data_IF_220264908498
#
_entry.id   IF_220264908498
#
_cell.length_a   1.000
_cell.length_b   1.000
_cell.length_c   1.000
_cell.angle_alpha   90.00
_cell.angle_beta   90.00
_cell.angle_gamma   90.00
#
_symmetry.space_group_name_H-M   'P 1'
#
loop_
_entity.id
_entity.type
_entity.pdbx_description
1 polymer ?
#
# COMPACT_ATOMS: atom_id res chain seq x y z
N UNK A 1 3.59 -0.45 11.19
CA UNK A 1 3.73 -1.57 11.53
C UNK A 1 3.64 -2.14 10.18
N UNK A 2 5.09 -2.96 9.55
CA UNK A 2 4.50 -3.96 8.31
C UNK A 2 5.04 -5.71 8.82
N UNK A 3 3.88 -6.49 7.90
CA UNK A 3 4.61 -8.07 7.98
C UNK A 3 5.22 -8.48 6.71
N UNK A 4 6.23 -8.38 6.52
CA UNK A 4 6.21 -9.26 4.88
C UNK A 4 6.33 -10.79 5.33
N UNK A 5 5.61 -11.16 4.21
CA UNK A 5 5.53 -12.47 3.71
C UNK A 5 5.95 -13.28 2.35
N UNK A 6 7.00 -14.06 2.72
CA UNK A 6 7.76 -14.35 1.74
C UNK A 6 8.03 -15.89 1.57
N UNK A 7 7.30 -16.60 0.52
CA UNK A 7 7.86 -18.25 0.50
C UNK A 7 6.50 -18.63 -0.89
N UNK A 8 5.92 -19.73 -1.26
CA UNK A 8 5.51 -20.16 -2.55
C UNK A 8 3.90 -20.19 -1.16
N UNK A 9 4.10 -20.83 -0.07
CA UNK A 9 2.80 -21.05 0.28
C UNK A 9 2.28 -19.81 1.17
N UNK A 10 2.63 -18.81 1.04
CA UNK A 10 2.13 -17.26 1.39
C UNK A 10 1.72 -16.65 -0.05
N UNK A 11 2.30 -16.89 -1.11
CA UNK A 11 1.47 -16.70 -2.24
C UNK A 11 -0.10 -17.46 -2.73
N UNK A 12 -0.13 -19.08 -2.21
CA UNK A 12 -1.56 -19.69 -2.33
C UNK A 12 -2.53 -19.15 -0.92
N UNK A 13 -1.79 -18.84 -0.14
CA UNK A 13 -2.57 -18.05 1.28
C UNK A 13 -3.38 -16.85 0.78
N UNK A 14 -2.46 -15.89 -0.23
CA UNK A 14 -3.03 -14.07 -0.54
C UNK A 14 -3.50 -14.76 -1.46
N UNK A 15 -3.28 -15.44 -2.54
CA UNK A 15 -4.13 -15.82 -3.85
C UNK A 15 -5.93 -16.11 -3.41
N UNK A 16 -6.01 -17.04 -2.16
CA UNK A 16 -7.24 -17.31 -1.78
C UNK A 16 -7.71 -15.85 -0.98
N UNK A 17 -7.08 -15.08 -0.50
CA UNK A 17 -7.48 -13.78 0.49
C UNK A 17 -7.66 -12.58 -0.16
N UNK A 18 -8.59 -11.71 0.52
CA UNK A 18 -9.11 -10.25 -0.58
C UNK A 18 -8.11 -9.76 -0.29
N UNK A 19 -6.49 -9.63 0.20
CA UNK A 19 -5.24 -9.64 0.07
C UNK A 19 -4.56 -9.69 -1.39
N UNK A 20 -4.89 -9.16 -2.64
CA UNK A 20 -4.09 -10.05 -4.09
C UNK A 20 -3.30 -8.51 -4.75
N UNK A 21 -2.46 -9.05 -5.42
CA UNK A 21 -1.50 -8.21 -6.41
C UNK A 21 -2.54 -6.98 -6.73
N UNK A 22 -3.45 -7.44 -7.31
CA UNK A 22 -4.26 -6.15 -7.68
C UNK A 22 -5.53 -5.27 -6.58
N UNK A 23 -5.12 -6.05 -5.35
CA UNK A 23 -5.74 -4.99 -4.08
C UNK A 23 -4.86 -5.54 -3.00
N UNK A 24 -3.37 -4.30 -2.89
CA UNK A 24 -2.90 -4.60 -2.03
C UNK A 24 -3.11 -3.72 -0.59
N UNK A 25 -3.97 -2.68 -1.07
CA UNK A 25 -4.49 -2.37 0.23
C UNK A 25 -6.00 -3.16 0.73
N UNK A 26 -6.58 -2.87 1.93
CA UNK A 26 -7.90 -2.61 2.35
C UNK A 26 -8.17 -1.84 2.99
N UNK A 27 -9.44 -1.79 3.08
CA UNK A 27 -9.82 -0.61 4.16
C UNK A 27 -9.45 -0.41 5.74
N UNK A 28 -10.01 0.38 5.96
CA UNK A 28 -9.38 0.47 7.95
C UNK A 28 -10.28 -0.88 8.15
N UNK A 29 -10.18 -1.95 8.45
CA UNK A 29 -11.11 -2.81 9.08
C UNK A 29 -10.96 -1.94 10.63
N UNK A 30 -11.80 -2.91 11.55
CA UNK A 30 -11.78 -3.06 12.77
C UNK A 30 -10.39 -3.12 13.76
N UNK A 31 -9.86 -2.35 13.84
CA UNK A 31 -7.91 -2.44 13.95
C UNK A 31 -8.10 -3.13 15.66
N UNK A 32 -8.87 -3.03 16.23
CA UNK A 32 -8.99 -3.29 17.14
C UNK A 32 -9.06 -5.27 17.65
N UNK A 33 -10.06 -5.60 16.43
CA UNK A 33 -9.65 -7.52 16.81
C UNK A 33 -7.98 -7.17 15.83
N UNK A 34 -7.79 -6.90 14.95
CA UNK A 34 -5.92 -7.61 14.12
C UNK A 34 -4.91 -6.77 15.23
N UNK A 35 -4.94 -5.93 16.12
CA UNK A 35 -4.21 -5.22 17.32
C UNK A 35 -3.46 -7.05 17.91
N UNK A 36 -4.36 -7.62 18.77
CA UNK A 36 -3.76 -8.37 19.10
C UNK A 36 -2.82 -9.37 18.28
N UNK A 37 -3.01 -9.74 17.55
CA UNK A 37 -1.98 -10.34 16.47
C UNK A 37 -0.87 -9.68 16.37
N UNK A 38 -0.82 -8.07 16.14
CA UNK A 38 0.02 -7.90 15.74
C UNK A 38 1.44 -7.16 16.78
N UNK A 39 0.70 -7.44 18.01
CA UNK A 39 1.14 -7.11 19.28
C UNK A 39 1.86 -8.73 19.70
N UNK A 40 1.82 -9.51 19.61
CA UNK A 40 1.94 -11.15 19.90
C UNK A 40 3.14 -11.00 18.65
N UNK A 41 3.51 -10.81 16.99
CA UNK A 41 4.35 -11.18 16.42
C UNK A 41 5.24 -9.99 16.93
N UNK A 42 4.85 -8.86 17.21
CA UNK A 42 6.43 -7.86 17.80
C UNK A 42 6.92 -8.19 19.04
N UNK A 43 5.74 -8.98 20.06
CA UNK A 43 6.84 -9.51 20.86
C UNK A 43 7.67 -10.80 20.64
N UNK A 44 7.66 -11.35 19.43
CA UNK A 44 8.40 -12.53 19.29
C UNK A 44 9.49 -12.09 18.90
N UNK A 45 11.32 -13.08 19.70
CA UNK A 45 11.87 -12.70 19.90
C UNK A 45 12.33 -12.69 17.95
N UNK A 46 13.53 -12.33 17.25
CA UNK A 46 14.17 -11.83 16.12
C UNK A 46 14.17 -13.65 15.43
N UNK A 47 14.66 -14.42 16.17
CA UNK A 47 15.03 -15.45 15.60
C UNK A 47 13.92 -16.44 15.62
N UNK A 48 12.88 -16.27 16.86
CA UNK A 48 11.42 -17.00 16.70
C UNK A 48 10.16 -16.29 15.66
N UNK A 49 10.78 -15.13 14.85
CA UNK A 49 9.83 -14.94 13.61
C UNK A 49 9.54 -15.88 12.42
N UNK A 50 10.58 -16.62 12.30
CA UNK A 50 10.23 -17.92 11.65
C UNK A 50 10.07 -19.16 11.99
N UNK A 51 8.95 -19.09 13.00
CA UNK A 51 9.20 -20.36 13.69
C UNK A 51 7.44 -21.00 13.87
N UNK A 52 6.92 -22.08 13.73
CA UNK A 52 5.59 -22.76 13.50
C UNK A 52 4.72 -21.31 13.76
N UNK A 53 4.89 -21.34 15.38
CA UNK A 53 4.31 -20.06 16.12
C UNK A 53 4.25 -19.06 15.37
N UNK A 54 4.87 -18.63 14.81
CA UNK A 54 4.64 -17.26 14.41
C UNK A 54 3.84 -17.03 12.99
N UNK A 55 4.29 -18.46 12.20
CA UNK A 55 3.14 -18.89 11.29
C UNK A 55 1.57 -18.86 11.55
N UNK A 56 1.69 -19.43 12.63
CA UNK A 56 0.23 -19.64 13.30
C UNK A 56 -0.22 -18.60 13.47
N UNK A 57 0.47 -17.45 13.94
CA UNK A 57 -0.30 -16.30 14.87
C UNK A 57 -0.91 -15.72 13.40
N UNK A 58 0.26 -15.79 12.05
CA UNK A 58 0.28 -14.79 11.07
C UNK A 58 -1.40 -15.35 10.51
N UNK A 59 -1.10 -17.05 10.57
CA UNK A 59 -2.48 -17.20 9.71
C UNK A 59 -3.94 -17.38 10.30
N UNK A 60 -3.75 -16.93 11.38
CA UNK A 60 -4.59 -16.44 12.64
C UNK A 60 -5.32 -14.78 12.02
N UNK A 61 -4.53 -14.03 11.98
CA UNK A 61 -4.60 -12.56 11.43
C UNK A 61 -4.95 -12.50 9.85
N UNK A 62 -4.62 -13.23 9.40
CA UNK A 62 -5.14 -13.72 8.13
C UNK A 62 -6.85 -14.37 8.39
N UNK A 63 -6.96 -15.05 8.93
CA UNK A 63 -8.32 -15.60 8.85
C UNK A 63 -9.43 -14.32 9.29
N UNK A 64 -8.84 -13.44 10.77
CA UNK A 64 -9.44 -12.92 11.34
C UNK A 64 -9.69 -11.60 9.89
N UNK A 65 -8.92 -11.24 9.48
CA UNK A 65 -8.89 -10.27 8.32
C UNK A 65 -9.84 -11.01 7.30
N UNK A 66 -9.85 -11.87 7.07
CA UNK A 66 -11.03 -12.26 6.34
C UNK A 66 -12.57 -12.53 6.67
N UNK A 67 -12.54 -13.30 8.28
CA UNK A 67 -13.97 -12.37 7.87
C UNK A 67 -14.64 -11.42 8.46
N UNK A 68 -13.89 -10.53 8.69
CA UNK A 68 -14.05 -8.94 8.70
C UNK A 68 -13.83 -8.46 7.28
N UNK A 69 -13.26 -8.96 6.37
CA UNK A 69 -13.66 -8.69 5.04
C UNK A 69 -14.87 -8.97 3.82
N UNK A 70 -15.28 -10.44 4.95
CA UNK A 70 -16.28 -10.74 3.98
C UNK A 70 -17.89 -9.97 4.24
N UNK A 71 -18.34 -9.63 4.92
CA UNK A 71 -19.14 -8.53 4.43
C UNK A 71 -19.20 -7.66 3.43
N UNK A 72 -17.75 -6.88 3.60
CA UNK A 72 -17.39 -5.70 3.00
C UNK A 72 -17.61 -6.71 1.54
N UNK A 73 -16.88 -7.78 1.05
CA UNK A 73 -16.84 -8.11 -0.47
C UNK A 73 -18.48 -8.26 -0.92
N UNK A 74 -19.71 -8.36 0.06
CA UNK A 74 -20.91 -8.19 -0.58
C UNK A 74 -21.36 -6.39 -1.00
N UNK A 75 -20.73 -5.32 -0.05
CA UNK A 75 -20.89 -4.34 0.40
C UNK A 75 -20.01 -3.44 -1.64
N UNK A 76 -18.93 -4.60 -1.29
CA UNK A 76 -18.10 -4.46 -2.57
C UNK A 76 -18.82 -4.53 -3.80
N UNK A 77 -19.53 -5.52 -4.18
CA UNK A 77 -20.27 -5.92 -5.37
C UNK A 77 -21.24 -4.56 -5.90
N UNK A 78 -21.42 -3.64 -4.84
CA UNK A 78 -21.96 -2.56 -5.50
C UNK A 78 -20.96 -1.30 -4.93
N UNK A 79 -19.44 -1.66 -4.59
CA UNK A 79 -18.63 -0.69 -5.36
C UNK A 79 -18.79 0.33 -6.87
N UNK A 80 -18.95 1.39 -6.84
CA UNK A 80 -19.07 2.32 -8.17
C UNK A 80 -17.50 2.30 -9.32
N UNK A 81 -17.88 1.37 -10.07
CA UNK A 81 -17.13 1.03 -10.73
C UNK A 81 -15.86 1.70 -11.25
N UNK A 82 -16.43 3.38 -10.98
CA UNK A 82 -15.20 4.35 -11.76
C UNK A 82 -14.43 4.25 -10.41
N UNK A 83 -14.80 4.02 -9.35
CA UNK A 83 -13.62 3.81 -7.84
C UNK A 83 -12.65 3.05 -8.87
N UNK A 84 -12.74 1.95 -9.18
CA UNK A 84 -11.94 0.99 -9.66
C UNK A 84 -11.24 1.28 -10.60
N UNK A 85 -11.67 1.74 -11.87
CA UNK A 85 -10.99 2.67 -12.82
C UNK A 85 -10.18 3.69 -12.38
N UNK A 86 -10.71 4.16 -11.30
CA UNK A 86 -9.45 5.01 -11.01
C UNK A 86 -8.21 4.86 -10.52
N UNK A 87 -7.94 3.84 -9.73
CA UNK A 87 -7.20 3.20 -9.35
C UNK A 87 -6.27 2.49 -10.43
N UNK A 88 -6.96 1.60 -11.05
CA UNK A 88 -6.36 1.34 -11.85
C UNK A 88 -5.75 2.26 -13.14
N UNK A 89 -6.40 3.09 -13.19
CA UNK A 89 -5.57 4.64 -13.70
C UNK A 89 -3.81 5.27 -12.86
N UNK A 90 -4.26 5.05 -11.72
CA UNK A 90 -3.29 5.57 -10.86
C UNK A 90 -2.33 4.43 -10.63
N UNK A 91 -2.30 3.16 -10.76
CA UNK A 91 -1.63 1.84 -10.95
C UNK A 91 -0.39 1.64 -12.06
N UNK A 92 -1.62 2.18 -13.61
CA UNK A 92 -0.41 2.27 -14.85
C UNK A 92 0.27 3.63 -15.00
N UNK A 93 -0.42 4.82 -14.19
CA UNK A 93 0.23 6.38 -14.64
C UNK A 93 0.91 6.69 -13.08
N UNK A 94 1.39 6.47 -12.52
CA UNK A 94 2.02 6.44 -11.13
C UNK A 94 3.44 7.50 -11.38
N UNK A 95 3.95 6.80 -12.62
CA UNK A 95 5.53 6.42 -12.84
C UNK A 95 5.73 8.03 -13.61
N UNK A 96 4.64 8.55 -14.50
CA UNK A 96 4.81 9.63 -15.64
C UNK A 96 4.95 10.58 -14.86
N UNK A 97 5.25 11.91 -14.65
CA UNK A 97 5.71 12.77 -14.31
C UNK A 97 4.58 14.00 -14.89
N UNK A 98 3.78 14.82 -14.12
CA UNK A 98 2.63 15.58 -14.63
C UNK A 98 1.39 14.69 -14.23
N UNK A 99 1.94 13.42 -14.14
CA UNK A 99 0.34 12.12 -14.13
C UNK A 99 -0.11 13.05 -12.68
N UNK A 100 -1.53 13.45 -12.73
CA UNK A 100 -2.41 14.05 -11.81
C UNK A 100 -3.88 14.00 -11.71
N UNK A 101 -4.31 14.13 -10.56
CA UNK A 101 -5.67 14.29 -10.62
C UNK A 101 -6.66 14.52 -11.76
N UNK A 102 -6.09 15.50 -12.09
CA UNK A 102 -6.56 16.19 -13.38
C UNK A 102 -6.86 15.22 -14.84
N UNK A 103 -5.15 14.75 -15.03
CA UNK A 103 -5.01 13.65 -15.45
C UNK A 103 -6.22 12.06 -16.32
N UNK A 104 -6.33 12.42 -14.50
CA UNK A 104 -7.46 11.03 -13.99
C UNK A 104 -8.82 11.59 -14.71
N UNK A 105 -9.50 12.58 -13.65
CA UNK A 105 -10.74 12.76 -13.95
C UNK A 105 -10.94 12.83 -15.64
N UNK A 106 -9.64 13.47 -16.53
CA UNK A 106 -10.01 13.27 -18.47
C UNK A 106 -9.97 12.16 -18.53
N UNK A 107 -9.52 11.31 -18.23
CA UNK A 107 -9.52 10.01 -18.94
C UNK A 107 -10.40 9.42 -18.55
N UNK A 108 -11.76 9.13 -17.34
CA UNK A 108 -12.68 8.71 -16.76
C UNK A 108 -13.61 9.59 -17.48
N UNK A 109 -13.27 11.05 -18.18
CA UNK A 109 -14.60 11.87 -18.24
C UNK A 109 -15.44 12.39 -17.53
N UNK A 110 -14.96 12.53 -16.38
CA UNK A 110 -15.49 13.30 -15.07
C UNK A 110 -14.71 14.62 -14.85
N UNK A 111 -15.69 15.69 -14.04
CA UNK A 111 -14.77 16.73 -13.57
C UNK A 111 -13.99 16.10 -12.50
N UNK A 112 -12.86 16.97 -12.13
CA UNK A 112 -12.40 16.77 -11.47
C UNK A 112 -12.96 17.07 -9.70
N UNK A 113 -14.25 17.80 -9.59
CA UNK A 113 -15.18 17.94 -8.33
C UNK A 113 -15.81 16.41 -8.22
N UNK A 114 -16.53 16.14 -9.42
CA UNK A 114 -16.91 14.32 -9.61
C UNK A 114 -15.77 13.44 -9.14
N UNK A 115 -14.55 13.32 -9.53
CA UNK A 115 -13.37 12.49 -8.55
C UNK A 115 -14.01 12.66 -7.58
N UNK A 116 -12.83 14.19 -7.15
CA UNK A 116 -12.98 14.03 -5.52
C UNK A 116 -13.88 13.70 -4.72
N UNK A 117 -15.35 14.20 -4.90
CA UNK A 117 -16.44 13.85 -4.23
C UNK A 117 -16.80 12.08 -4.33
N UNK A 118 -16.17 11.12 -5.25
CA UNK A 118 -16.13 9.74 -5.58
C UNK A 118 -14.85 9.52 -4.30
N UNK A 119 -13.88 9.81 -4.57
CA UNK A 119 -12.88 9.09 -3.41
C UNK A 119 -12.88 10.12 -2.26
N UNK A 120 -13.27 10.91 -2.03
CA UNK A 120 -14.05 11.41 -0.38
C UNK A 120 -14.74 10.37 -0.02
N UNK A 121 -15.73 10.07 -0.61
CA UNK A 121 -17.12 9.21 -0.17
C UNK A 121 -16.38 7.41 -0.22
N UNK A 122 -15.58 7.09 -1.00
CA UNK A 122 -15.28 5.88 -0.82
C UNK A 122 -13.52 5.65 -0.19
N UNK A 123 -12.86 6.42 -0.13
CA UNK A 123 -11.86 6.29 0.35
C UNK A 123 -11.03 7.05 1.34
N UNK A 124 -12.19 8.23 1.64
CA UNK A 124 -11.54 9.32 2.63
C UNK A 124 -10.80 10.27 2.63
N UNK A 125 -9.85 9.69 1.15
CA UNK A 125 -8.54 10.90 0.85
C UNK A 125 -9.18 11.34 -0.43
N UNK A 126 -8.02 12.48 -1.28
CA UNK A 126 -8.49 12.99 -2.31
C UNK A 126 -7.57 12.29 -3.49
N UNK A 127 -8.06 12.25 -4.80
CA UNK A 127 -7.29 11.69 -5.44
C UNK A 127 -5.80 11.99 -5.79
N UNK A 128 -5.52 13.09 -5.19
CA UNK A 128 -3.85 14.03 -4.94
C UNK A 128 -3.43 12.84 -3.52
N UNK A 129 -4.00 12.80 -2.69
CA UNK A 129 -3.14 12.21 -2.06
C UNK A 129 -3.01 10.43 -2.27
N UNK A 130 -4.39 10.06 -2.40
CA UNK A 130 -3.61 8.51 -2.77
C UNK A 130 -2.91 8.34 -3.86
N UNK A 131 -3.02 9.23 -4.65
CA UNK A 131 -1.62 8.86 -5.74
C UNK A 131 -0.25 9.33 -5.21
N UNK A 132 0.01 10.17 -4.43
CA UNK A 132 0.91 10.36 -3.47
C UNK A 132 1.29 9.67 -2.60
N UNK A 133 0.41 9.04 -1.92
CA UNK A 133 0.52 7.89 -1.14
C UNK A 133 1.24 6.25 -1.58
N UNK A 134 -0.29 6.27 -2.87
CA UNK A 134 0.73 4.84 -4.08
C UNK A 134 2.28 5.37 -4.68
N UNK A 135 2.83 6.45 -5.10
CA UNK A 135 4.35 6.88 -5.66
C UNK A 135 4.90 6.59 -4.22
N UNK A 136 4.96 6.82 -2.88
CA UNK A 136 5.69 6.33 -2.03
C UNK A 136 5.50 5.14 -1.54
N UNK A 137 4.37 4.01 -1.33
CA UNK A 137 5.13 2.82 -1.50
C UNK A 137 5.75 2.21 -2.49
N UNK A 138 5.30 2.53 -3.82
CA UNK A 138 6.32 1.68 -4.90
C UNK A 138 7.75 2.59 -5.03
N UNK A 139 8.15 3.67 -3.94
CA UNK A 139 9.12 4.17 -3.88
C UNK A 139 10.58 3.51 -2.83
N UNK A 140 9.40 2.89 -2.13
CA UNK A 140 9.96 1.75 -0.63
C UNK A 140 10.54 0.67 -1.34
N UNK A 141 9.92 0.20 -2.03
CA UNK A 141 10.26 -1.40 -3.33
C UNK A 141 11.64 -0.64 -3.72
N UNK A 142 11.53 0.28 -4.41
CA UNK A 142 12.63 0.54 -5.48
C UNK A 142 13.83 1.15 -4.45
N UNK A 143 13.74 1.55 -2.83
CA UNK A 143 14.66 1.73 -2.30
C UNK A 143 15.33 0.65 -1.80
N UNK A 144 14.14 0.06 -1.35
CA UNK A 144 14.53 -1.62 -0.90
C UNK A 144 15.63 -2.40 -2.26
N UNK A 145 15.22 -2.02 -3.14
CA UNK A 145 15.97 -3.02 -4.21
C UNK A 145 17.75 -2.20 -4.54
N UNK A 146 18.14 -1.24 -3.48
CA UNK A 146 19.16 -1.06 -3.61
C UNK A 146 19.52 0.32 -4.88
N UNK A 147 18.45 0.93 -5.89
CA UNK A 147 18.03 2.12 -6.35
C UNK A 147 18.33 3.34 -5.77
N UNK A 148 19.01 4.16 -6.40
CA UNK A 148 19.86 5.51 -5.36
C UNK A 148 18.27 6.47 -5.46
N UNK A 149 18.25 7.07 -4.54
CA UNK A 149 17.22 8.11 -3.87
C UNK A 149 16.74 9.08 -5.56
N UNK A 150 18.01 9.89 -6.09
CA UNK A 150 17.22 10.51 -7.28
C UNK A 150 16.49 9.64 -8.24
N UNK A 151 17.23 8.50 -8.36
CA UNK A 151 16.55 7.64 -10.06
C UNK A 151 14.90 6.61 -8.84
N UNK A 152 15.19 6.14 -7.62
CA UNK A 152 13.79 6.48 -7.31
C UNK A 152 12.72 7.33 -7.32
N UNK A 153 13.07 8.64 -6.96
CA UNK A 153 11.49 9.68 -7.09
C UNK A 153 11.29 9.97 -8.37
N UNK A 154 12.11 10.38 -9.63
CA UNK A 154 12.06 10.05 -10.83
C UNK A 154 11.00 8.97 -11.37
N UNK A 155 11.76 7.51 -11.33
CA UNK A 155 10.70 6.24 -11.76
C UNK A 155 9.40 6.56 -10.72
N UNK A 156 9.30 7.16 -9.53
CA UNK A 156 8.07 6.98 -8.76
C UNK A 156 7.47 8.17 -9.63
N UNK A 157 7.71 9.03 -10.55
CA UNK A 157 7.42 10.55 -10.94
C UNK A 157 7.20 11.69 -10.49
N UNK A 158 8.03 11.62 -9.42
CA UNK A 158 8.31 12.81 -8.68
C UNK A 158 9.00 13.85 -9.72
N UNK A 159 9.12 15.32 -9.99
CA UNK A 159 9.64 16.10 -10.74
C UNK A 159 10.98 16.19 -10.00
N UNK A 160 11.15 16.77 -8.84
CA UNK A 160 11.81 16.84 -7.55
C UNK A 160 11.99 16.28 -6.73
N UNK A 161 13.20 15.42 -6.47
CA UNK A 161 13.94 14.74 -6.13
C UNK A 161 13.34 15.67 -4.31
N UNK A 162 14.20 16.75 -4.25
CA UNK A 162 14.48 17.28 -3.06
C UNK A 162 12.42 17.33 -2.15
N UNK A 163 11.29 17.84 -3.14
CA UNK A 163 10.22 17.40 -2.74
C UNK A 163 9.78 15.85 -2.22
N UNK A 164 10.24 15.12 -2.82
CA UNK A 164 10.24 13.71 -2.67
C UNK A 164 10.77 13.31 -1.32
N UNK A 165 11.97 13.21 -1.24
CA UNK A 165 12.68 13.08 0.15
C UNK A 165 12.08 13.99 1.32
N UNK A 166 11.90 15.38 1.05
CA UNK A 166 11.02 15.69 2.20
C UNK A 166 9.57 14.39 2.50
N UNK A 167 8.40 14.71 1.33
CA UNK A 167 7.07 13.85 1.91
C UNK A 167 7.89 12.59 2.04
N UNK A 168 8.76 11.80 1.93
CA UNK A 168 9.09 10.80 2.35
C UNK A 168 9.27 10.47 3.87
N UNK A 169 10.69 11.71 4.31
CA UNK A 169 10.47 11.80 5.19
C UNK A 169 9.64 11.56 6.48
N UNK A 170 8.34 12.80 5.63
CA UNK A 170 7.16 12.88 6.74
C UNK A 170 6.33 11.51 6.50
N UNK A 171 6.25 10.39 5.71
CA UNK A 171 5.48 9.66 5.39
C UNK A 171 6.21 8.47 6.70
N UNK A 172 7.23 8.08 6.79
CA UNK A 172 8.18 6.92 7.31
C UNK A 172 9.04 7.41 8.44
N UNK A 173 9.05 9.12 8.50
CA UNK A 173 9.77 9.68 9.54
C UNK A 173 11.28 9.65 9.75
N UNK A 174 11.82 9.09 8.33
CA UNK A 174 13.08 8.75 8.34
C UNK A 174 13.52 9.12 6.82
N UNK A 175 14.53 9.85 6.32
CA UNK A 175 15.42 9.96 5.01
C UNK A 175 15.32 8.86 4.48
N UNK A 176 14.52 8.92 2.66
CA UNK A 176 14.98 7.89 1.43
C UNK A 176 16.87 7.39 1.56
N UNK A 177 17.04 7.97 2.18
CA UNK A 177 18.97 7.68 2.18
C UNK A 177 19.06 6.79 3.22
N UNK A 178 18.63 7.06 4.47
CA UNK A 178 18.87 6.15 5.53
C UNK A 178 17.78 4.73 5.44
N UNK A 179 16.75 5.25 4.90
CA UNK A 179 16.08 3.68 4.64
C UNK A 179 16.68 2.79 3.56
N UNK A 180 17.16 3.59 2.78
CA UNK A 180 17.92 2.56 1.53
C UNK A 180 18.82 1.80 2.62
N UNK A 181 19.75 2.54 3.23
CA UNK A 181 21.02 1.74 3.80
C UNK A 181 20.32 0.89 4.87
N UNK A 182 19.60 1.13 5.69
CA UNK A 182 19.10 0.08 6.57
C UNK A 182 18.34 -1.58 5.90
N UNK A 183 18.23 -1.24 4.63
CA UNK A 183 17.78 -2.33 4.35
C UNK A 183 18.60 -3.03 3.38
N UNK A 184 19.69 -2.13 2.53
CA UNK A 184 21.33 -2.82 2.27
C UNK A 184 22.02 -3.42 2.96
N UNK A 185 21.94 -3.20 4.64
CA UNK A 185 22.79 -3.90 5.38
C UNK A 185 22.19 -5.43 5.70
N UNK A 186 20.62 -5.77 5.68
CA UNK A 186 20.08 -7.10 5.34
C UNK A 186 20.44 -8.25 4.16
N UNK A 187 20.54 -7.87 3.08
CA UNK A 187 21.41 -8.69 2.28
C UNK A 187 22.38 -9.20 2.49
#
# INVERSE_FOLDING_TARGET
MWVDFVGEQCRQILARSVLNPQQPAAPPLRQERLLPYFERLCQMELYRRNSQEAVGVLLALLGVYQDLAEPQREERKKEDPRIMEAMALIAAGYHRSGFCAETIARKMAVSRTTLNRLFQKKIGWSPGQYLLEYRLQQSEKLLQMGMTVKQTALSCGFEDPFYYSRVFRKHYGMPPSDYRLEFAEIQ
#
